data_IF_080643673340
#
_entry.id   IF_080643673340
#
_cell.length_a   1.000
_cell.length_b   1.000
_cell.length_c   1.000
_cell.angle_alpha   90.00
_cell.angle_beta   90.00
_cell.angle_gamma   90.00
#
_symmetry.space_group_name_H-M   'P 1'
#
loop_
_entity.id
_entity.type
_entity.pdbx_description
1 polymer ?
#
# COMPACT_ATOMS: atom_id res chain seq x y z
N UNK A 1 -27.75 17.56 -5.17
CA UNK A 1 -26.98 17.83 -3.60
C UNK A 1 -25.51 17.05 -3.77
N UNK A 2 -24.75 18.00 -4.41
CA UNK A 2 -23.62 17.64 -4.80
C UNK A 2 -22.71 17.13 -3.69
N UNK A 3 -22.81 16.20 -2.83
CA UNK A 3 -21.59 16.11 -2.03
C UNK A 3 -20.06 15.79 -2.38
N UNK A 4 -19.74 16.68 -2.91
CA UNK A 4 -18.29 16.83 -3.33
C UNK A 4 -17.61 16.90 -2.28
N UNK A 5 -16.46 15.49 -2.06
CA UNK A 5 -15.39 15.05 -1.47
C UNK A 5 -14.71 16.23 -1.09
N UNK A 6 -13.91 16.50 -0.19
CA UNK A 6 -12.95 17.43 0.55
C UNK A 6 -12.00 17.67 -0.20
N UNK A 7 -11.62 16.10 -0.19
CA UNK A 7 -9.76 15.94 -1.01
C UNK A 7 -9.70 14.88 -2.30
N UNK A 8 -9.09 14.99 -3.16
CA UNK A 8 -9.19 13.95 -4.13
C UNK A 8 -7.38 13.93 -4.75
N UNK A 9 -7.03 12.29 -3.98
CA UNK A 9 -5.73 11.92 -4.38
C UNK A 9 -5.25 11.16 -5.42
N UNK A 10 -4.37 11.37 -6.20
CA UNK A 10 -3.86 10.46 -7.30
C UNK A 10 -3.03 9.70 -7.10
N UNK A 11 -2.61 8.63 -6.75
CA UNK A 11 -1.66 7.64 -6.75
C UNK A 11 -1.62 6.90 -8.32
N UNK A 12 -0.07 6.10 -8.03
CA UNK A 12 0.42 5.84 -9.22
C UNK A 12 0.60 3.96 -9.41
N UNK A 13 -0.58 3.84 -9.30
CA UNK A 13 -1.55 2.35 -9.58
C UNK A 13 -3.10 2.57 -9.37
N UNK A 14 -3.70 1.58 -9.99
CA UNK A 14 -4.86 2.12 -10.35
C UNK A 14 -5.98 0.77 -10.97
N UNK A 15 -6.96 0.94 -11.63
CA UNK A 15 -8.23 0.15 -11.99
C UNK A 15 -7.08 -1.03 -12.66
N UNK A 16 -6.49 -0.42 -13.87
CA UNK A 16 -5.98 -1.27 -14.43
C UNK A 16 -4.71 -1.78 -14.44
N UNK A 17 -4.43 -1.77 -13.28
CA UNK A 17 -3.22 -2.12 -12.46
C UNK A 17 -3.65 -2.92 -11.55
N UNK A 18 -2.91 -3.00 -9.86
CA UNK A 18 -2.92 -3.62 -9.17
C UNK A 18 -4.49 -3.89 -8.52
N UNK A 19 -5.03 -2.92 -9.04
CA UNK A 19 -6.36 -2.34 -8.45
C UNK A 19 -7.69 -3.20 -9.54
N UNK A 20 -7.77 -4.02 -10.13
CA UNK A 20 -8.59 -4.69 -11.49
C UNK A 20 -9.49 -5.53 -10.69
N UNK A 21 -8.65 -6.03 -9.62
CA UNK A 21 -9.61 -6.67 -8.60
C UNK A 21 -11.20 -6.07 -7.77
N UNK A 22 -11.04 -4.77 -8.23
CA UNK A 22 -12.49 -3.77 -7.93
C UNK A 22 -13.62 -4.07 -8.95
N UNK A 23 -13.21 -4.18 -9.95
CA UNK A 23 -14.05 -4.65 -11.27
C UNK A 23 -14.32 -5.97 -11.76
N UNK A 24 -13.17 -6.62 -11.35
CA UNK A 24 -13.51 -8.16 -11.95
C UNK A 24 -13.79 -9.05 -10.79
N UNK A 25 -13.28 -8.68 -9.56
CA UNK A 25 -13.61 -10.02 -8.03
C UNK A 25 -14.42 -9.15 -7.39
N UNK A 26 -15.12 -7.91 -7.22
CA UNK A 26 -15.77 -7.11 -7.06
C UNK A 26 -14.95 -6.76 -5.41
N UNK A 27 -13.85 -6.68 -4.92
CA UNK A 27 -12.76 -6.44 -3.90
C UNK A 27 -13.23 -5.52 -3.27
N UNK A 28 -13.27 -5.49 -1.83
CA UNK A 28 -13.56 -3.80 -1.30
C UNK A 28 -11.73 -3.68 -0.64
N UNK A 29 -11.30 -2.55 -0.98
CA UNK A 29 -10.05 -2.09 -0.61
C UNK A 29 -10.35 -0.58 0.54
N UNK A 30 -9.30 -0.87 1.68
CA UNK A 30 -9.22 0.53 2.59
C UNK A 30 -8.13 0.98 2.22
N UNK A 31 -8.13 2.39 1.87
CA UNK A 31 -6.56 2.82 1.95
C UNK A 31 -6.51 3.57 3.23
N UNK A 32 -5.52 2.96 3.81
CA UNK A 32 -4.64 3.60 4.98
C UNK A 32 -3.55 4.25 4.85
N UNK A 33 -3.04 5.84 5.56
CA UNK A 33 -1.83 6.25 5.59
C UNK A 33 -1.08 5.54 6.32
N UNK A 34 0.12 5.52 5.26
CA UNK A 34 1.24 4.87 6.38
C UNK A 34 2.26 6.19 7.55
N UNK A 35 1.45 5.64 8.56
CA UNK A 35 2.12 7.02 9.17
C UNK A 35 3.94 6.28 9.22
N UNK A 36 4.74 7.58 9.61
CA UNK A 36 6.27 7.78 9.02
C UNK A 36 6.95 7.07 7.84
N UNK A 37 6.05 7.30 7.05
CA UNK A 37 6.38 7.80 5.72
C UNK A 37 7.53 8.81 5.66
N UNK A 38 8.86 8.36 4.79
CA UNK A 38 9.81 9.73 4.94
C UNK A 38 9.33 10.69 4.43
N UNK A 39 8.55 11.69 4.58
CA UNK A 39 7.79 12.67 3.69
C UNK A 39 9.03 13.41 3.41
N UNK A 40 9.55 13.97 2.20
CA UNK A 40 10.60 14.83 1.95
C UNK A 40 10.85 16.20 3.33
N UNK A 41 9.41 16.40 3.96
CA UNK A 41 9.64 17.34 5.01
C UNK A 41 10.34 16.59 6.46
N UNK A 42 10.64 15.30 6.26
CA UNK A 42 11.13 14.90 7.73
C UNK A 42 12.94 14.85 7.33
N UNK A 43 12.87 15.09 5.96
CA UNK A 43 14.34 14.97 5.19
C UNK A 43 15.37 16.39 6.00
N UNK A 44 14.74 17.27 6.22
CA UNK A 44 15.24 18.58 6.29
C UNK A 44 15.46 18.94 8.46
N UNK A 45 16.57 18.28 8.93
CA UNK A 45 17.21 18.87 9.84
C UNK A 45 18.08 18.23 10.27
N UNK A 46 19.87 18.97 9.69
CA UNK A 46 20.69 18.42 10.49
C UNK A 46 21.23 19.02 11.96
N UNK A 47 20.62 18.52 12.93
CA UNK A 47 21.12 19.27 14.18
C UNK A 47 21.56 17.93 14.98
N UNK A 48 23.20 18.43 14.69
CA UNK A 48 24.52 18.45 16.20
C UNK A 48 24.22 16.32 16.20
N UNK A 49 25.45 15.45 16.73
CA UNK A 49 25.60 14.66 17.16
C UNK A 49 25.52 14.57 18.89
N UNK A 50 24.21 14.21 19.39
CA UNK A 50 23.65 14.23 20.45
C UNK A 50 23.41 12.78 20.92
N UNK A 51 24.06 11.98 21.50
CA UNK A 51 23.33 10.45 21.69
C UNK A 51 22.20 9.86 22.42
N UNK A 52 21.13 9.47 21.63
CA UNK A 52 19.93 9.07 22.46
C UNK A 52 18.86 8.41 21.12
N UNK A 53 19.97 7.25 21.20
CA UNK A 53 18.78 5.90 20.48
C UNK A 53 17.87 5.76 21.22
N UNK A 54 16.82 6.48 20.61
CA UNK A 54 15.22 6.21 20.82
C UNK A 54 15.06 4.69 20.54
N UNK A 55 15.04 4.16 21.08
CA UNK A 55 14.57 2.27 20.60
C UNK A 55 13.44 2.76 19.45
N UNK A 56 12.89 1.18 18.75
CA UNK A 56 11.95 1.42 18.21
C UNK A 56 11.02 0.79 19.21
N UNK A 57 10.13 1.68 19.51
CA UNK A 57 8.57 1.41 19.95
C UNK A 57 8.44 0.78 19.22
N UNK A 58 7.56 -1.09 19.75
CA UNK A 58 6.50 -1.38 19.47
C UNK A 58 5.26 -0.78 19.46
N UNK A 59 4.84 -0.11 18.16
CA UNK A 59 3.86 0.53 17.85
C UNK A 59 2.92 -0.62 17.42
N UNK A 60 1.44 -0.51 18.43
CA UNK A 60 0.22 -1.31 18.16
C UNK A 60 -0.04 -0.73 16.49
N UNK A 61 -0.04 -1.51 15.61
CA UNK A 61 -0.52 -0.91 14.20
C UNK A 61 -1.47 -0.18 14.24
N UNK A 62 -2.32 -0.26 15.34
CA UNK A 62 -3.61 0.81 15.33
C UNK A 62 -3.52 2.04 16.50
N UNK A 63 -1.80 2.41 17.15
CA UNK A 63 -2.18 3.41 17.79
C UNK A 63 -1.57 4.54 16.87
N UNK A 64 -2.32 5.66 17.02
CA UNK A 64 -2.38 6.77 16.20
C UNK A 64 -1.10 7.76 17.25
N UNK A 65 0.28 8.21 16.67
CA UNK A 65 0.81 8.88 17.86
C UNK A 65 0.54 9.82 17.94
N UNK A 66 0.33 10.75 18.84
CA UNK A 66 -0.68 11.66 19.39
C UNK A 66 0.08 13.00 18.91
N UNK A 67 0.81 13.20 18.01
CA UNK A 67 1.19 14.27 17.07
C UNK A 67 0.56 14.17 15.22
N UNK A 68 -0.14 13.12 15.25
CA UNK A 68 -0.49 13.24 13.66
C UNK A 68 -1.86 13.89 13.91
N UNK A 69 -2.13 14.53 12.99
CA UNK A 69 -3.86 15.20 12.69
C UNK A 69 -4.46 14.20 12.25
N UNK A 70 -5.67 14.01 13.73
CA UNK A 70 -6.84 12.94 14.06
C UNK A 70 -7.84 13.47 12.86
N UNK A 71 -7.68 14.77 12.30
CA UNK A 71 -8.81 15.00 11.86
C UNK A 71 -8.84 14.48 10.36
N UNK A 72 -9.89 13.77 9.99
CA UNK A 72 -10.56 12.69 8.65
C UNK A 72 -11.30 13.97 7.91
N UNK A 73 -11.23 13.72 6.81
CA UNK A 73 -11.54 14.20 5.45
C UNK A 73 -12.14 13.11 4.79
N UNK A 74 -13.40 13.87 4.01
CA UNK A 74 -14.11 12.66 2.84
C UNK A 74 -12.87 13.46 1.63
N UNK A 75 -12.84 11.55 1.32
CA UNK A 75 -11.69 11.84 0.21
C UNK A 75 -11.68 10.83 -0.97
N UNK A 76 -11.82 11.37 -2.18
CA UNK A 76 -11.81 10.29 -3.04
C UNK A 76 -10.26 9.83 -3.96
N UNK A 77 -9.61 8.35 -3.45
CA UNK A 77 -8.44 8.00 -4.46
C UNK A 77 -8.73 7.64 -6.04
N UNK A 78 -7.86 8.00 -6.37
CA UNK A 78 -7.89 7.70 -8.17
C UNK A 78 -6.48 7.61 -8.43
N UNK A 79 -7.00 6.49 -9.91
CA UNK A 79 -5.49 5.70 -10.34
C UNK A 79 -4.87 6.76 -11.26
N UNK A 80 -3.78 6.84 -11.88
CA UNK A 80 -2.92 7.50 -12.86
C UNK A 80 -3.61 7.71 -14.13
N UNK A 81 -4.57 7.08 -14.21
CA UNK A 81 -4.52 6.95 -15.71
C UNK A 81 -5.83 8.33 -16.43
N UNK A 82 -5.27 8.14 -17.40
CA UNK A 82 -6.49 9.09 -18.17
C UNK A 82 -7.95 9.27 -17.81
N UNK A 83 -8.13 7.70 -17.49
CA UNK A 83 -9.79 7.49 -17.46
C UNK A 83 -10.56 7.68 -16.16
N UNK A 84 -11.75 8.39 -16.79
CA UNK A 84 -12.64 9.03 -15.43
C UNK A 84 -12.72 7.82 -14.94
N UNK A 85 -12.72 6.60 -14.91
CA UNK A 85 -13.92 5.32 -14.16
C UNK A 85 -12.43 4.66 -13.67
N UNK A 86 -11.34 5.24 -13.46
CA UNK A 86 -9.68 4.97 -12.54
C UNK A 86 -10.21 5.42 -11.72
N UNK A 87 -11.25 4.95 -10.55
CA UNK A 87 -11.28 5.33 -9.35
C UNK A 87 -11.22 3.90 -8.39
N UNK A 88 -10.68 4.54 -7.40
CA UNK A 88 -10.24 3.21 -6.59
C UNK A 88 -11.13 3.15 -5.05
N UNK A 89 -11.45 4.10 -4.64
CA UNK A 89 -12.24 4.42 -3.43
C UNK A 89 -12.49 6.15 -3.39
N UNK A 90 -14.12 6.04 -3.21
CA UNK A 90 -14.91 7.08 -3.38
C UNK A 90 -15.32 7.40 -1.80
N UNK A 91 -15.11 8.90 -1.31
CA UNK A 91 -16.20 9.15 0.01
C UNK A 91 -15.62 8.25 1.22
N UNK A 92 -14.36 7.94 0.82
CA UNK A 92 -12.99 7.39 2.43
C UNK A 92 -12.98 8.26 3.33
N UNK A 93 -12.94 8.12 4.86
CA UNK A 93 -12.59 9.40 5.43
C UNK A 93 -11.08 8.87 5.63
N UNK A 94 -10.06 9.86 5.33
CA UNK A 94 -9.01 9.63 5.25
C UNK A 94 -8.33 11.42 6.23
N UNK A 95 -6.88 11.47 7.29
CA UNK A 95 -6.61 12.33 7.17
C UNK A 95 -5.96 12.66 6.28
N UNK A 96 -5.47 14.90 6.01
CA UNK A 96 -4.88 15.23 5.07
C UNK A 96 -3.61 14.39 5.09
N UNK A 97 -3.13 14.52 3.63
CA UNK A 97 -2.26 13.83 3.06
C UNK A 97 -1.60 15.36 1.99
N UNK A 98 -0.40 14.97 1.97
CA UNK A 98 0.51 15.36 1.00
C UNK A 98 1.31 15.08 -0.20
N UNK A 99 1.28 15.61 -1.31
CA UNK A 99 2.17 15.13 -2.26
C UNK A 99 3.23 14.39 -2.29
N UNK A 100 3.62 13.01 -2.05
CA UNK A 100 4.96 12.11 -1.76
C UNK A 100 4.65 11.14 -0.29
N UNK A 101 3.15 11.78 0.54
CA UNK A 101 2.86 10.52 1.27
C UNK A 101 2.51 9.25 0.89
N UNK A 102 2.78 7.95 1.47
CA UNK A 102 2.56 6.79 0.92
C UNK A 102 1.23 6.65 1.39
N UNK A 103 0.28 5.93 0.79
CA UNK A 103 -1.14 4.84 1.01
C UNK A 103 -0.84 3.24 0.77
N UNK A 104 -0.86 2.34 1.78
CA UNK A 104 -0.89 1.26 1.76
C UNK A 104 -2.67 0.71 1.24
N UNK A 105 -2.57 -0.74 1.00
CA UNK A 105 -3.65 -1.66 0.99
C UNK A 105 -2.82 -2.51 0.85
N UNK A 106 -4.07 -3.45 2.54
CA UNK A 106 -3.48 -5.01 2.70
C UNK A 106 -4.53 -5.82 1.84
N UNK A 107 -4.40 -6.96 2.48
CA UNK A 107 -4.80 -8.07 1.50
C UNK A 107 -4.91 -8.21 -0.05
N UNK A 108 -4.10 -7.70 -0.70
CA UNK A 108 -3.70 -7.28 -2.34
C UNK A 108 -2.98 -7.97 -3.11
N UNK A 109 -3.68 -9.55 -2.38
CA UNK A 109 -2.88 -10.92 -3.30
C UNK A 109 -3.25 -11.51 -4.05
N UNK A 110 -4.77 -11.86 -4.23
CA UNK A 110 -5.49 -12.55 -5.16
C UNK A 110 -6.31 -11.62 -5.86
N UNK A 111 -6.25 -11.93 -7.46
CA UNK A 111 -6.52 -11.37 -8.53
C UNK A 111 -6.52 -9.84 -8.33
N UNK A 112 -5.37 -9.79 -7.88
CA UNK A 112 -4.59 -8.10 -8.43
C UNK A 112 -3.37 -8.28 -9.26
N UNK A 113 -1.99 -8.32 -9.12
CA UNK A 113 -1.17 -8.51 -10.27
C UNK A 113 -1.29 -9.27 -11.57
N UNK A 114 -2.12 -10.59 -11.56
CA UNK A 114 -2.26 -11.78 -12.12
C UNK A 114 -2.93 -11.18 -13.58
N UNK A 115 -3.75 -9.96 -13.23
CA UNK A 115 -4.39 -9.54 -14.52
C UNK A 115 -3.99 -7.87 -14.70
N UNK A 116 -3.08 -7.39 -13.93
CA UNK A 116 -2.33 -6.34 -14.65
C UNK A 116 -2.21 -5.86 -15.77
N UNK A 117 -2.30 -4.77 -16.57
CA UNK A 117 -1.92 -4.15 -18.00
C UNK A 117 -1.04 -3.08 -17.95
N UNK A 118 -0.32 -3.08 -18.92
CA UNK A 118 0.32 -1.52 -19.36
C UNK A 118 -0.38 -0.55 -19.52
N UNK A 119 -1.94 -0.57 -19.17
CA UNK A 119 -2.69 0.95 -19.56
C UNK A 119 -2.04 2.20 -19.64
N UNK A 120 -1.92 2.98 -20.48
CA UNK A 120 -1.50 4.10 -20.59
C UNK A 120 0.04 4.63 -20.32
N UNK A 121 1.31 3.06 -20.67
CA UNK A 121 1.89 3.11 -19.91
C UNK A 121 2.98 3.02 -18.78
N UNK A 122 1.70 2.68 -18.18
CA UNK A 122 1.90 2.65 -16.55
C UNK A 122 2.65 1.04 -16.40
N UNK A 123 3.61 1.26 -15.56
CA UNK A 123 4.57 -0.27 -15.19
C UNK A 123 3.84 -1.07 -14.29
N UNK A 124 3.73 -2.37 -14.82
CA UNK A 124 3.03 -2.93 -13.15
C UNK A 124 3.69 -2.84 -12.17
N UNK A 125 3.36 -2.68 -11.00
CA UNK A 125 4.23 -2.77 -9.59
C UNK A 125 5.18 -3.95 -9.23
N UNK A 126 6.22 -3.43 -8.91
CA UNK A 126 7.48 -4.28 -8.55
C UNK A 126 6.75 -5.62 -7.28
N UNK A 127 7.37 -6.46 -7.23
CA UNK A 127 7.07 -7.43 -5.88
C UNK A 127 8.33 -7.33 -5.23
N UNK A 128 8.28 -7.11 -4.13
CA UNK A 128 9.67 -8.09 -3.11
C UNK A 128 9.03 -9.07 -1.88
N UNK A 129 10.20 -10.20 -1.96
CA UNK A 129 8.88 -11.01 -1.50
C UNK A 129 10.05 -11.52 0.04
N UNK A 130 9.29 -11.59 0.79
CA UNK A 130 9.87 -11.35 2.19
C UNK A 130 9.31 -12.60 3.29
N UNK A 131 10.15 -13.48 3.95
CA UNK A 131 9.82 -14.71 4.48
C UNK A 131 10.51 -14.82 5.88
N UNK A 132 9.50 -14.41 6.84
CA UNK A 132 9.81 -15.11 8.30
C UNK A 132 10.92 -16.22 8.67
N UNK A 133 10.42 -17.14 8.07
CA UNK A 133 11.47 -18.66 8.37
C UNK A 133 12.25 -18.41 8.12
N UNK A 134 13.33 -19.31 9.35
CA UNK A 134 15.00 -18.94 8.99
C UNK A 134 15.24 -19.55 7.78
N UNK A 135 16.27 -19.30 6.86
CA UNK A 135 16.82 -19.89 5.94
C UNK A 135 16.80 -21.30 5.51
N UNK A 136 17.46 -22.04 6.90
CA UNK A 136 17.74 -23.28 7.16
C UNK A 136 16.23 -24.53 7.03
N UNK A 137 15.39 -23.88 7.37
CA UNK A 137 13.71 -24.18 7.82
C UNK A 137 13.10 -23.90 6.41
N UNK A 138 13.50 -23.00 5.23
CA UNK A 138 13.45 -22.70 4.21
C UNK A 138 13.12 -24.13 3.39
N UNK A 139 14.66 -24.01 3.54
CA UNK A 139 15.22 -25.59 2.79
C UNK A 139 14.19 -26.73 2.71
N UNK A 140 13.68 -27.30 3.96
CA UNK A 140 13.32 -28.33 4.33
C UNK A 140 12.04 -28.19 3.27
N UNK A 141 11.21 -27.24 3.27
CA UNK A 141 9.79 -26.62 2.62
C UNK A 141 10.08 -26.78 1.13
N UNK A 142 11.38 -26.20 0.84
CA UNK A 142 11.54 -26.38 -0.67
C UNK A 142 11.49 -27.67 -1.33
N UNK A 143 12.58 -28.69 -0.67
CA UNK A 143 12.94 -30.02 -0.86
C UNK A 143 11.43 -31.10 -0.90
N UNK A 144 11.05 -30.63 0.21
CA UNK A 144 9.55 -31.17 0.42
C UNK A 144 8.71 -31.04 -0.71
N UNK A 145 8.37 -29.89 -1.43
CA UNK A 145 7.16 -29.58 -2.74
C UNK A 145 7.83 -30.32 -3.47
N UNK A 146 9.38 -30.34 -3.35
CA UNK A 146 10.43 -30.85 -4.75
C UNK A 146 9.79 -32.29 -4.84
N UNK A 147 9.47 -33.00 -3.87
CA UNK A 147 9.39 -34.58 -3.52
C UNK A 147 8.44 -34.76 -3.64
N UNK A 148 7.13 -34.44 -3.44
CA UNK A 148 5.60 -34.27 -3.57
C UNK A 148 5.86 -34.24 -5.34
N UNK A 149 6.30 -33.68 -6.22
CA UNK A 149 5.94 -33.03 -7.37
C UNK A 149 6.59 -34.08 -8.28
N UNK A 150 7.74 -34.59 -7.68
CA UNK A 150 8.19 -35.92 -8.23
C UNK A 150 7.61 -37.57 -8.26
N UNK A 151 6.79 -37.20 -7.21
CA UNK A 151 5.52 -38.92 -6.64
C UNK A 151 4.41 -38.87 -7.21
N UNK A 152 4.16 -37.90 -8.05
CA UNK A 152 3.04 -37.63 -8.80
C UNK A 152 3.02 -37.79 -10.00
N UNK A 153 4.04 -38.38 -10.42
CA UNK A 153 4.34 -39.12 -11.96
C UNK A 153 3.93 -40.25 -12.07
#
# INVERSE_FOLDING_TARGET
YTHQDDYCYYINDGVYGAFNNLMFDHATVRPRRLALSISPRDLTVPLSPTNSTKAAVPCDEDAIPADVDTQLFASTVFGPTCDSMDVISRSVLLPKMDIGDWMYFQNMGAYTCAAASGFNGFEPTTKFYVCSVMPEHFQLLAEEVRHSATSKK
#
